data_IF_897279187432
#
_entry.id   IF_897279187432
#
_cell.length_a   1.000
_cell.length_b   1.000
_cell.length_c   1.000
_cell.angle_alpha   90.00
_cell.angle_beta   90.00
_cell.angle_gamma   90.00
#
_symmetry.space_group_name_H-M   'P 1'
#
loop_
_entity.id
_entity.type
_entity.pdbx_description
1 polymer ?
#
# COMPACT_ATOMS: atom_id res chain seq x y z
N UNK A 1 -24.04 -13.08 8.64
CA UNK A 1 -22.72 -13.09 9.14
C UNK A 1 -21.50 -13.70 7.82
N UNK A 2 -20.72 -12.76 7.46
CA UNK A 2 -19.54 -12.67 6.90
C UNK A 2 -18.21 -13.61 7.30
N UNK A 3 -17.96 -13.57 6.06
CA UNK A 3 -16.29 -14.64 5.85
C UNK A 3 -15.32 -13.92 7.12
N UNK A 4 -15.60 -12.83 7.58
CA UNK A 4 -14.65 -12.52 8.78
C UNK A 4 -15.43 -13.04 10.24
N UNK A 5 -16.57 -13.60 10.32
CA UNK A 5 -17.17 -14.40 11.53
C UNK A 5 -17.11 -15.62 11.47
N UNK A 6 -16.89 -16.40 10.05
CA UNK A 6 -16.46 -17.88 10.29
C UNK A 6 -15.07 -17.78 10.10
N UNK A 7 -14.04 -17.12 9.62
CA UNK A 7 -12.71 -17.11 9.71
C UNK A 7 -12.58 -16.94 11.12
N UNK A 8 -12.94 -16.26 12.13
CA UNK A 8 -12.91 -16.10 13.81
C UNK A 8 -13.57 -17.64 14.47
N UNK A 9 -14.71 -17.92 14.10
CA UNK A 9 -15.05 -19.27 14.66
C UNK A 9 -14.34 -20.59 14.40
N UNK A 10 -12.95 -20.23 13.29
CA UNK A 10 -12.68 -21.54 13.06
C UNK A 10 -11.05 -21.13 13.86
N UNK A 11 -10.81 -19.94 13.54
CA UNK A 11 -9.63 -19.77 14.62
C UNK A 11 -9.66 -20.23 16.14
N UNK A 12 -10.86 -19.86 17.15
CA UNK A 12 -11.52 -20.21 18.19
C UNK A 12 -11.64 -21.60 18.19
N UNK A 13 -11.75 -22.33 16.99
CA UNK A 13 -11.86 -23.72 17.16
C UNK A 13 -10.48 -24.69 17.36
N UNK A 14 -9.66 -24.17 16.54
CA UNK A 14 -8.25 -24.36 16.14
C UNK A 14 -7.93 -24.41 17.52
N UNK A 15 -7.84 -22.87 18.36
CA UNK A 15 -7.23 -22.66 19.32
C UNK A 15 -7.56 -23.41 20.54
N UNK A 16 -8.96 -23.82 20.45
CA UNK A 16 -8.97 -25.33 21.68
C UNK A 16 -8.31 -26.60 20.94
N UNK A 17 -8.25 -26.68 20.29
CA UNK A 17 -8.06 -28.27 19.44
C UNK A 17 -6.10 -28.30 19.73
N UNK A 18 -5.58 -27.21 19.57
CA UNK A 18 -3.85 -26.86 19.60
C UNK A 18 -3.62 -26.41 21.13
N UNK A 19 -2.29 -26.97 21.39
CA UNK A 19 -1.47 -26.71 22.55
C UNK A 19 -1.18 -25.26 22.78
N UNK A 20 -1.02 -24.72 23.69
CA UNK A 20 -0.93 -23.04 23.94
C UNK A 20 0.36 -22.95 23.98
N UNK A 21 1.88 -23.99 23.30
CA UNK A 21 2.99 -23.47 22.76
C UNK A 21 2.71 -23.92 20.81
N UNK A 22 2.19 -23.40 20.23
CA UNK A 22 1.54 -23.96 19.30
C UNK A 22 2.36 -22.45 18.38
N UNK A 23 3.30 -22.61 17.44
CA UNK A 23 3.57 -21.75 16.59
C UNK A 23 2.57 -20.91 15.59
N UNK A 24 2.55 -19.58 15.35
CA UNK A 24 1.47 -19.04 14.60
C UNK A 24 1.48 -19.39 13.66
N UNK A 25 2.08 -19.76 12.61
CA UNK A 25 2.21 -20.76 11.08
C UNK A 25 1.75 -21.35 11.49
N UNK A 26 1.35 -22.29 12.38
CA UNK A 26 0.56 -23.75 12.58
C UNK A 26 -0.65 -23.59 12.70
N UNK A 27 -0.89 -22.41 13.81
CA UNK A 27 -2.36 -22.11 13.91
C UNK A 27 -3.16 -21.58 12.74
N UNK A 28 -2.26 -20.61 11.81
CA UNK A 28 -3.07 -20.18 10.31
C UNK A 28 -3.09 -20.94 9.72
N UNK A 29 -1.89 -21.97 9.47
CA UNK A 29 -2.26 -23.20 8.73
C UNK A 29 -3.92 -24.18 9.39
N UNK A 30 -3.66 -24.58 10.43
CA UNK A 30 -4.76 -24.91 10.68
C UNK A 30 -6.47 -24.53 10.94
N UNK A 31 -6.42 -23.13 10.72
CA UNK A 31 -7.48 -22.24 10.48
C UNK A 31 -7.96 -22.34 9.15
N UNK A 32 -7.05 -22.30 7.93
CA UNK A 32 -7.20 -22.37 6.75
C UNK A 32 -7.23 -23.46 5.94
N UNK A 33 -6.85 -24.70 6.88
CA UNK A 33 -7.21 -26.43 6.32
C UNK A 33 -9.14 -26.15 6.75
N UNK A 34 -9.06 -25.57 8.13
CA UNK A 34 -10.66 -26.26 8.38
C UNK A 34 -11.70 -24.71 7.59
N UNK A 35 -11.31 -23.71 6.82
CA UNK A 35 -11.79 -23.53 6.26
C UNK A 35 -12.43 -23.99 5.07
N UNK A 36 -10.60 -24.20 4.47
CA UNK A 36 -11.20 -24.79 2.67
C UNK A 36 -11.77 -26.35 3.21
N UNK A 37 -12.19 -26.68 4.00
CA UNK A 37 -12.97 -28.12 4.07
C UNK A 37 -13.99 -27.57 4.25
N UNK A 38 -14.69 -26.53 5.43
CA UNK A 38 -16.07 -26.41 5.41
C UNK A 38 -16.68 -25.75 4.56
N UNK A 39 -15.89 -24.48 3.54
CA UNK A 39 -16.34 -24.32 2.61
C UNK A 39 -15.08 -24.42 1.02
N UNK A 40 -15.75 -25.41 0.10
CA UNK A 40 -15.20 -25.75 -0.59
C UNK A 40 -15.13 -25.20 -1.73
N UNK A 41 -15.68 -24.24 -2.22
CA UNK A 41 -16.11 -22.83 -3.28
C UNK A 41 -14.85 -21.95 -2.65
N UNK A 42 -14.08 -21.91 -1.46
CA UNK A 42 -13.22 -20.86 -0.66
C UNK A 42 -11.66 -21.18 -1.38
N UNK A 43 -11.75 -22.72 -1.66
CA UNK A 43 -10.44 -22.97 -2.30
C UNK A 43 -10.38 -22.99 -3.50
N UNK A 44 -8.80 -23.40 -4.17
CA UNK A 44 -8.07 -22.38 -5.35
C UNK A 44 -8.70 -23.88 -6.49
N UNK A 45 -9.23 -24.94 -6.42
CA UNK A 45 -10.04 -25.45 -7.44
C UNK A 45 -11.29 -24.90 -8.06
N UNK A 46 -11.71 -24.30 -7.14
CA UNK A 46 -12.53 -23.05 -7.68
C UNK A 46 -12.55 -21.64 -8.16
N UNK A 47 -11.42 -21.31 -7.80
CA UNK A 47 -11.39 -19.90 -8.37
C UNK A 47 -9.95 -20.00 -9.88
N UNK A 48 -9.60 -19.44 -10.45
CA UNK A 48 -8.65 -19.30 -11.12
C UNK A 48 -7.91 -18.21 -10.86
N UNK A 49 -6.19 -18.07 -11.57
CA UNK A 49 -5.87 -16.87 -11.30
C UNK A 49 -6.57 -15.61 -11.77
N UNK A 50 -7.10 -15.32 -12.69
CA UNK A 50 -7.83 -14.11 -13.34
C UNK A 50 -9.30 -13.73 -12.29
N UNK A 51 -9.28 -14.19 -11.86
CA UNK A 51 -11.34 -14.41 -11.36
C UNK A 51 -10.07 -13.92 -9.58
N UNK A 52 -8.76 -14.54 -9.20
CA UNK A 52 -8.60 -13.88 -7.85
C UNK A 52 -8.13 -12.91 -7.95
N UNK A 53 -6.98 -12.05 -8.75
CA UNK A 53 -6.63 -10.87 -9.43
C UNK A 53 -8.04 -10.24 -9.66
N UNK A 54 -9.64 -10.36 -10.41
CA UNK A 54 -10.39 -10.13 -10.51
C UNK A 54 -11.25 -8.98 -8.94
N UNK A 55 -11.38 -10.32 -7.99
CA UNK A 55 -11.80 -10.28 -6.64
C UNK A 55 -10.88 -8.74 -5.63
N UNK A 56 -9.17 -9.42 -6.03
CA UNK A 56 -8.68 -8.38 -5.41
C UNK A 56 -8.64 -7.29 -5.88
N UNK A 57 -8.39 -6.80 -6.91
CA UNK A 57 -8.48 -5.35 -7.52
C UNK A 57 -9.69 -4.90 -7.22
N UNK A 58 -10.60 -5.73 -7.25
CA UNK A 58 -12.58 -4.92 -7.12
C UNK A 58 -12.23 -4.50 -5.12
N UNK A 59 -11.93 -5.37 -4.30
CA UNK A 59 -11.58 -5.02 -2.85
C UNK A 59 -10.71 -3.93 -2.63
N UNK A 60 -9.47 -3.93 -3.17
CA UNK A 60 -8.32 -2.67 -2.96
C UNK A 60 -8.89 -1.30 -3.61
N UNK A 61 -9.23 -1.22 -4.79
CA UNK A 61 -9.79 -0.26 -5.44
C UNK A 61 -10.77 0.81 -4.98
N UNK A 62 -11.75 0.05 -3.94
CA UNK A 62 -12.88 0.38 -3.59
C UNK A 62 -14.08 0.08 -4.44
N UNK A 63 -13.76 -0.46 -5.29
CA UNK A 63 -14.87 -0.04 -6.82
C UNK A 63 -16.38 -0.40 -6.05
N UNK A 64 -16.97 0.23 -6.54
CA UNK A 64 -18.72 0.03 -5.85
C UNK A 64 -19.12 -1.38 -7.58
N UNK A 65 -19.29 -2.37 -7.12
CA UNK A 65 -19.77 -3.17 -7.98
C UNK A 65 -21.39 -3.82 -8.00
N UNK A 66 -22.29 -3.60 -9.22
CA UNK A 66 -23.51 -3.60 -9.16
C UNK A 66 -24.01 -5.28 -9.04
N UNK A 67 -25.18 -5.60 -8.00
CA UNK A 67 -25.89 -6.57 -7.37
C UNK A 67 -25.60 -7.25 -8.68
N UNK A 68 -25.73 -8.38 -8.83
CA UNK A 68 -25.84 -9.46 -9.77
C UNK A 68 -24.59 -9.78 -11.03
N UNK A 69 -23.64 -8.81 -11.04
CA UNK A 69 -22.66 -8.40 -11.83
C UNK A 69 -21.82 -10.09 -11.33
N UNK A 70 -20.64 -10.63 -12.91
CA UNK A 70 -19.78 -11.29 -11.85
C UNK A 70 -19.06 -10.80 -12.27
N UNK A 71 -17.87 -11.23 -11.54
CA UNK A 71 -16.18 -10.48 -11.54
C UNK A 71 -15.39 -12.07 -12.45
N UNK A 72 -15.07 -11.67 -12.97
CA UNK A 72 -14.93 -13.29 -14.64
C UNK A 72 -16.01 -13.70 -13.59
N UNK A 73 -15.67 -15.06 -13.80
CA UNK A 73 -16.39 -16.13 -13.10
C UNK A 73 -16.85 -16.55 -12.05
N UNK A 74 -16.14 -15.59 -10.92
CA UNK A 74 -16.97 -15.07 -9.61
C UNK A 74 -18.08 -14.47 -9.10
N UNK A 75 -19.19 -15.22 -8.83
CA UNK A 75 -20.52 -14.58 -8.52
C UNK A 75 -19.99 -14.03 -6.68
N UNK A 76 -19.73 -13.31 -6.02
CA UNK A 76 -19.21 -12.98 -4.79
C UNK A 76 -20.29 -13.19 -4.06
N UNK A 77 -21.16 -12.10 -4.50
CA UNK A 77 -22.57 -12.73 -3.68
C UNK A 77 -23.09 -14.43 -3.01
N UNK A 78 -22.01 -15.62 -3.83
CA UNK A 78 -22.11 -16.81 -3.86
C UNK A 78 -20.66 -17.39 -3.16
N UNK A 79 -19.65 -16.37 -2.95
CA UNK A 79 -18.43 -16.58 -2.53
C UNK A 79 -18.73 -16.33 -0.50
N UNK A 80 -18.56 -17.64 -0.22
CA UNK A 80 -19.00 -17.67 1.84
C UNK A 80 -18.19 -16.86 2.07
N UNK A 81 -17.03 -16.75 1.88
CA UNK A 81 -15.81 -16.30 2.49
C UNK A 81 -15.15 -14.40 2.14
N UNK A 82 -16.56 -14.25 1.10
CA UNK A 82 -16.56 -12.95 0.89
C UNK A 82 -17.28 -12.07 2.13
N UNK A 83 -16.89 -11.56 2.34
CA UNK A 83 -17.88 -10.37 3.04
C UNK A 83 -17.90 -8.74 1.87
N UNK A 84 -19.36 -8.62 2.03
CA UNK A 84 -19.98 -7.80 0.93
C UNK A 84 -21.03 -6.67 2.04
N UNK A 85 -19.96 -5.46 1.50
CA UNK A 85 -20.98 -4.40 2.27
C UNK A 85 -21.49 -3.67 0.80
N UNK A 86 -22.76 -3.44 1.43
CA UNK A 86 -24.02 -2.89 0.87
C UNK A 86 -24.32 -1.34 0.81
N UNK A 87 -24.52 -0.74 -0.19
CA UNK A 87 -25.03 0.52 -0.14
C UNK A 87 -26.58 0.28 0.27
N UNK A 88 -26.96 1.67 0.99
CA UNK A 88 -28.44 1.91 1.36
C UNK A 88 -29.50 1.47 0.11
N UNK A 89 -29.39 1.47 -1.19
CA UNK A 89 -30.49 1.01 -1.55
C UNK A 89 -30.27 -0.30 -1.73
N UNK A 90 -29.04 -1.11 -1.84
CA UNK A 90 -28.77 -2.76 -1.50
C UNK A 90 -29.11 -3.30 -3.32
N UNK A 91 -28.47 -2.00 -4.08
CA UNK A 91 -27.94 -2.23 -5.55
C UNK A 91 -27.12 -2.28 -5.71
N UNK A 92 -25.98 -2.05 -5.11
CA UNK A 92 -24.30 -2.34 -5.15
C UNK A 92 -23.91 -2.70 -3.90
N UNK A 93 -22.58 -2.98 -4.04
CA UNK A 93 -21.73 -3.48 -2.93
C UNK A 93 -20.02 -3.26 -3.19
N UNK A 94 -19.49 -3.00 -2.11
CA UNK A 94 -18.12 -3.54 -2.14
C UNK A 94 -17.08 -4.56 -1.31
N UNK A 95 -16.25 -5.47 -1.94
CA UNK A 95 -15.90 -6.15 -1.22
C UNK A 95 -15.04 -5.68 -0.54
N UNK A 96 -15.31 -6.85 0.91
CA UNK A 96 -14.25 -6.53 2.12
C UNK A 96 -13.89 -8.17 2.53
N UNK A 97 -12.47 -7.94 1.61
CA UNK A 97 -12.04 -9.59 2.07
C UNK A 97 -11.82 -9.80 3.52
N UNK A 98 -11.89 -10.99 4.26
CA UNK A 98 -10.89 -10.91 5.38
C UNK A 98 -9.46 -11.28 4.94
N UNK A 99 -8.69 -10.67 5.96
CA UNK A 99 -7.49 -10.77 5.64
C UNK A 99 -6.91 -12.66 5.35
N UNK A 100 -7.19 -13.57 6.30
CA UNK A 100 -7.16 -15.04 6.21
C UNK A 100 -7.33 -15.42 4.72
N UNK A 101 -8.21 -14.89 4.06
CA UNK A 101 -8.83 -15.51 2.71
C UNK A 101 -7.75 -15.14 1.43
N UNK A 102 -7.04 -13.69 1.73
CA UNK A 102 -6.05 -13.38 1.14
C UNK A 102 -4.70 -14.58 1.00
N UNK A 103 -4.84 -14.62 2.64
CA UNK A 103 -3.71 -15.98 2.72
C UNK A 103 -4.27 -16.91 2.18
N UNK A 104 -5.45 -17.62 2.10
CA UNK A 104 -5.93 -18.87 1.30
C UNK A 104 -5.63 -18.87 0.19
N UNK A 105 -5.95 -17.79 -0.88
CA UNK A 105 -5.59 -18.21 -2.12
C UNK A 105 -4.20 -18.04 -2.39
N UNK A 106 -3.38 -17.15 -1.72
CA UNK A 106 -2.43 -16.50 -2.31
C UNK A 106 -1.21 -17.71 -1.91
N UNK A 107 -1.64 -18.52 -1.10
CA UNK A 107 -0.71 -20.05 -0.84
C UNK A 107 -1.34 -21.05 -2.11
N UNK A 108 -2.26 -20.58 -2.15
CA UNK A 108 -2.43 -21.94 -3.78
C UNK A 108 -1.96 -21.67 -4.75
N UNK A 109 -1.80 -20.29 -5.25
CA UNK A 109 -1.12 -19.51 -6.81
C UNK A 109 0.21 -20.40 -6.57
N UNK A 110 0.94 -20.86 -7.53
CA UNK A 110 2.33 -21.05 -8.06
C UNK A 110 3.04 -20.42 -7.10
N UNK A 111 4.47 -20.62 -6.36
CA UNK A 111 5.61 -19.29 -5.81
C UNK A 111 5.96 -18.65 -7.06
N UNK A 112 5.74 -19.04 -8.70
CA UNK A 112 6.89 -17.83 -9.66
C UNK A 112 5.42 -17.68 -10.46
N UNK A 113 4.03 -17.59 -9.93
CA UNK A 113 3.56 -16.59 -10.09
C UNK A 113 3.63 -14.81 -10.43
N UNK A 114 4.12 -14.59 -11.67
CA UNK A 114 4.64 -12.87 -11.57
C UNK A 114 3.46 -12.00 -11.38
N UNK A 115 2.47 -12.32 -12.04
CA UNK A 115 1.25 -11.20 -11.31
C UNK A 115 0.69 -11.20 -10.53
N UNK A 116 0.88 -12.22 -9.21
CA UNK A 116 0.18 -12.25 -7.97
C UNK A 116 0.94 -11.86 -6.72
N UNK A 117 2.91 -11.96 -7.50
CA UNK A 117 3.84 -11.15 -6.94
C UNK A 117 3.36 -10.14 -5.67
N UNK A 118 3.48 -8.85 -6.38
CA UNK A 118 3.20 -8.05 -5.29
C UNK A 118 2.10 -8.08 -4.17
N UNK A 119 1.06 -9.20 -4.27
CA UNK A 119 0.24 -9.39 -3.47
C UNK A 119 0.82 -9.94 -2.39
N UNK A 120 1.98 -11.01 -2.38
CA UNK A 120 2.78 -11.57 -1.33
C UNK A 120 3.44 -10.54 -0.48
N UNK A 121 3.89 -9.57 -1.21
CA UNK A 121 4.86 -8.49 -0.47
C UNK A 121 4.24 -8.15 1.02
N UNK A 122 3.01 -8.21 1.36
CA UNK A 122 2.74 -8.12 2.58
C UNK A 122 1.78 -9.08 3.31
N UNK A 123 2.94 -10.33 3.45
CA UNK A 123 2.48 -11.65 4.23
C UNK A 123 3.05 -11.17 5.24
N UNK A 124 2.38 -12.51 6.46
CA UNK A 124 2.33 -12.99 7.44
C UNK A 124 3.71 -12.94 8.01
N UNK A 125 4.73 -13.36 7.08
CA UNK A 125 6.27 -13.11 7.62
C UNK A 125 7.24 -12.22 8.22
N UNK A 126 6.67 -11.45 8.32
CA UNK A 126 7.28 -10.03 9.27
C UNK A 126 6.44 -9.69 10.41
N UNK A 127 4.99 -10.23 10.85
CA UNK A 127 4.87 -10.97 12.43
C UNK A 127 5.53 -11.81 13.03
N UNK A 128 6.47 -12.15 12.07
CA UNK A 128 7.57 -13.12 13.07
C UNK A 128 9.46 -12.46 13.62
N UNK A 129 9.08 -11.24 13.02
CA UNK A 129 10.34 -10.50 13.39
C UNK A 129 10.05 -9.10 14.18
N UNK A 130 11.40 -8.76 15.25
CA UNK A 130 11.00 -7.69 16.08
C UNK A 130 11.08 -6.51 15.01
N UNK A 131 10.00 -5.42 15.06
CA UNK A 131 10.36 -4.43 14.08
C UNK A 131 10.98 -3.28 14.74
N UNK A 132 11.76 -2.54 13.77
CA UNK A 132 12.54 -1.04 14.10
C UNK A 132 11.28 -0.14 14.53
N UNK A 133 11.91 0.12 15.60
CA UNK A 133 11.36 1.59 16.16
C UNK A 133 11.42 3.16 15.80
N UNK A 134 12.24 3.04 14.66
CA UNK A 134 12.46 4.30 14.22
C UNK A 134 11.52 5.21 12.96
N UNK A 135 11.02 4.25 12.56
CA UNK A 135 9.37 4.58 11.49
C UNK A 135 9.94 4.25 10.55
N UNK A 136 11.10 3.10 10.04
CA UNK A 136 11.14 2.50 8.85
C UNK A 136 10.18 1.53 7.95
N UNK A 137 9.64 0.68 9.23
CA UNK A 137 8.63 -0.22 9.17
C UNK A 137 7.62 0.70 8.76
N UNK A 138 6.55 1.86 9.03
CA UNK A 138 5.77 2.65 8.87
C UNK A 138 6.43 2.92 7.20
N UNK A 139 7.48 3.48 6.78
CA UNK A 139 7.58 3.98 5.73
C UNK A 139 7.91 2.75 4.62
N UNK A 140 8.58 1.68 5.03
CA UNK A 140 8.38 0.61 4.01
C UNK A 140 7.31 -0.49 3.59
N UNK A 141 6.21 -0.50 4.68
CA UNK A 141 4.38 -0.45 4.95
C UNK A 141 4.42 0.28 3.41
N UNK A 142 4.19 1.83 3.83
CA UNK A 142 3.57 2.68 2.77
C UNK A 142 3.80 2.49 1.14
N UNK A 143 5.34 2.36 1.05
CA UNK A 143 6.15 2.05 0.06
C UNK A 143 5.74 0.88 -0.85
N UNK A 144 5.14 -0.29 -0.40
CA UNK A 144 5.27 -1.61 -0.55
C UNK A 144 3.25 -1.83 -1.10
N UNK A 145 2.46 -0.76 -0.33
CA UNK A 145 1.39 -0.54 -0.31
C UNK A 145 0.77 0.06 -1.58
N UNK A 146 1.79 0.91 -1.81
CA UNK A 146 1.51 1.93 -3.19
C UNK A 146 1.62 1.35 -4.04
N UNK A 147 3.20 0.14 -4.03
CA UNK A 147 3.52 -0.37 -4.92
C UNK A 147 1.90 -1.61 -5.49
N UNK A 148 1.51 -2.13 -4.35
CA UNK A 148 0.40 -3.01 -4.33
C UNK A 148 -1.18 -2.35 -5.11
N UNK A 149 -0.86 -1.41 -4.54
CA UNK A 149 -2.21 -0.17 -5.17
C UNK A 149 -2.05 -0.06 -6.32
N UNK A 150 -1.05 -0.24 -7.09
CA UNK A 150 -0.62 0.04 -8.74
C UNK A 150 -1.44 -1.31 -9.21
N UNK A 151 -1.12 -2.38 -8.67
CA UNK A 151 -1.95 -3.72 -9.10
C UNK A 151 -3.28 -3.41 -9.21
N UNK A 152 -4.30 -3.04 -8.68
CA UNK A 152 -5.31 -2.75 -8.16
C UNK A 152 -6.47 -1.86 -9.77
N UNK A 153 -5.57 -1.37 -10.52
CA UNK A 153 -6.07 -1.01 -12.21
C UNK A 153 -5.41 -1.64 -13.11
N UNK A 154 -5.82 -1.54 -14.47
CA UNK A 154 -5.04 -2.27 -15.50
C UNK A 154 -3.72 -1.38 -15.91
N UNK A 155 -3.11 -2.27 -16.47
CA UNK A 155 -1.69 -1.47 -17.03
C UNK A 155 -1.88 -0.20 -18.03
N UNK A 156 -1.51 1.30 -18.10
CA UNK A 156 -1.80 1.82 -19.13
C UNK A 156 -3.48 2.60 -18.86
N UNK A 157 -4.43 2.17 -17.46
CA UNK A 157 -5.37 2.39 -17.47
C UNK A 157 -5.29 4.16 -17.11
N UNK A 158 -6.27 4.74 -17.69
CA UNK A 158 -6.68 6.24 -17.43
C UNK A 158 -7.63 5.91 -15.73
N UNK A 159 -6.65 6.58 -14.77
CA UNK A 159 -7.73 6.51 -12.86
C UNK A 159 -7.62 7.70 -12.71
N UNK A 160 -8.35 7.85 -12.77
CA UNK A 160 -8.62 9.64 -11.37
C UNK A 160 -8.26 9.51 -10.57
N UNK A 161 -7.49 10.53 -9.63
CA UNK A 161 -6.39 10.57 -8.26
C UNK A 161 -7.72 10.17 -7.51
N UNK A 162 -8.86 10.44 -7.38
CA UNK A 162 -9.77 9.98 -6.14
C UNK A 162 -9.87 8.80 -5.95
N UNK A 163 -9.94 8.05 -7.42
CA UNK A 163 -9.83 6.76 -7.52
C UNK A 163 -8.55 5.73 -7.13
N UNK A 164 -7.43 6.13 -6.91
CA UNK A 164 -5.88 6.05 -7.08
C UNK A 164 -5.68 6.20 -5.52
N UNK A 165 -6.73 7.10 -4.37
CA UNK A 165 -6.21 7.19 -3.35
C UNK A 165 -7.66 7.22 -2.81
N UNK A 166 -8.48 5.92 -3.15
CA UNK A 166 -9.68 5.78 -3.04
C UNK A 166 -9.93 5.79 -0.92
N UNK A 167 -10.57 6.22 -0.15
CA UNK A 167 -10.55 6.44 1.56
C UNK A 167 -9.55 7.34 2.04
N UNK A 168 -8.53 8.14 1.13
CA UNK A 168 -7.55 9.44 1.53
C UNK A 168 -8.88 10.64 1.64
N UNK A 169 -8.22 11.49 2.33
CA UNK A 169 -8.82 13.35 2.34
C UNK A 169 -8.20 13.78 1.25
N UNK A 170 -8.67 14.36 -0.02
CA UNK A 170 -8.14 14.83 -1.16
C UNK A 170 -8.54 16.25 -1.09
N UNK A 171 -7.37 16.84 -1.40
CA UNK A 171 -7.45 18.69 -0.90
C UNK A 171 -6.91 18.97 -2.72
N UNK A 172 -7.12 20.36 -2.88
CA UNK A 172 -8.99 20.64 -3.21
C UNK A 172 -9.82 19.52 -3.86
N UNK A 173 -10.88 19.70 -3.79
CA UNK A 173 -11.95 18.66 -4.08
C UNK A 173 -11.48 18.23 -5.49
N UNK A 174 -11.25 19.33 -6.70
CA UNK A 174 -11.47 18.71 -7.84
C UNK A 174 -10.09 18.23 -8.22
N UNK A 175 -8.67 17.71 -6.79
CA UNK A 175 -8.15 16.66 -7.08
C UNK A 175 -8.60 15.25 -7.86
N UNK A 176 -9.39 15.36 -6.99
CA UNK A 176 -10.11 14.12 -7.01
C UNK A 176 -10.34 13.20 -8.82
N UNK A 177 -10.49 14.50 -9.21
CA UNK A 177 -11.01 14.27 -10.73
C UNK A 177 -9.56 14.31 -11.66
N UNK A 178 -8.83 14.71 -11.28
CA UNK A 178 -7.06 15.10 -11.95
C UNK A 178 -6.95 13.24 -12.94
N UNK A 179 -6.77 13.63 -13.66
CA UNK A 179 -6.72 11.85 -14.76
C UNK A 179 -5.06 11.61 -14.58
N UNK A 180 -4.61 10.44 -14.37
CA UNK A 180 -3.44 9.89 -14.74
C UNK A 180 -3.19 8.41 -15.36
N UNK A 181 -2.40 8.12 -16.04
CA UNK A 181 -2.11 6.84 -16.31
C UNK A 181 -1.41 5.96 -15.32
N UNK A 182 -1.74 4.74 -14.73
CA UNK A 182 -1.46 3.98 -14.30
C UNK A 182 -0.47 3.06 -14.60
N UNK A 183 0.37 2.69 -13.96
CA UNK A 183 1.58 1.74 -14.43
C UNK A 183 2.00 0.83 -13.48
N UNK A 184 2.25 -0.22 -13.27
CA UNK A 184 2.49 -1.44 -12.05
C UNK A 184 3.71 -1.20 -11.94
N UNK A 185 3.66 -0.58 -10.65
CA UNK A 185 5.17 -0.20 -10.25
C UNK A 185 6.11 -1.08 -9.36
N UNK A 186 7.12 -0.50 -9.76
CA UNK A 186 8.53 -1.31 -9.26
C UNK A 186 8.95 -0.80 -8.49
N UNK A 187 8.88 -1.16 -6.77
CA UNK A 187 9.99 -0.59 -5.87
C UNK A 187 11.00 -0.80 -5.69
N UNK A 188 12.26 0.72 -5.84
CA UNK A 188 13.67 0.68 -5.51
C UNK A 188 13.50 1.15 -3.69
N UNK A 189 15.33 1.12 -3.50
CA UNK A 189 15.30 2.03 -2.25
C UNK A 189 16.60 3.10 -2.74
N UNK A 190 16.86 4.07 -2.14
CA UNK A 190 18.04 4.97 -2.65
C UNK A 190 18.90 4.80 -1.86
N UNK A 191 20.33 4.57 -3.19
CA UNK A 191 21.20 4.66 -1.80
C UNK A 191 21.87 5.81 -0.86
N UNK A 192 21.13 6.96 -1.68
CA UNK A 192 21.66 8.20 -1.87
C UNK A 192 19.60 9.28 -1.27
N UNK A 193 20.37 10.12 -0.85
CA UNK A 193 18.97 11.17 -0.46
C UNK A 193 18.86 11.78 -1.32
N UNK A 194 17.88 12.22 -1.99
CA UNK A 194 17.44 12.96 -3.13
C UNK A 194 16.18 13.68 -3.03
N UNK A 195 16.38 14.85 -4.38
CA UNK A 195 15.04 15.90 -4.08
C UNK A 195 14.39 14.73 -5.10
N UNK A 196 12.93 15.64 -4.81
CA UNK A 196 11.64 14.59 -5.33
C UNK A 196 10.65 15.19 -6.07
N UNK A 197 10.79 16.88 -6.30
CA UNK A 197 10.04 17.95 -7.02
C UNK A 197 10.00 16.77 -7.86
N UNK A 198 9.33 17.45 -9.52
CA UNK A 198 9.38 17.13 -10.18
C UNK A 198 10.60 17.27 -11.45
N UNK A 199 11.05 18.86 -11.17
CA UNK A 199 12.40 19.47 -11.95
C UNK A 199 13.22 18.88 -11.57
N UNK A 200 13.10 18.72 -10.10
CA UNK A 200 14.82 17.94 -9.81
C UNK A 200 15.03 17.10 -9.50
N UNK A 201 14.22 16.12 -9.28
CA UNK A 201 13.67 14.64 -9.02
C UNK A 201 14.87 13.95 -9.69
N UNK A 202 15.47 13.11 -8.53
CA UNK A 202 16.83 12.21 -8.84
C UNK A 202 18.21 13.14 -8.83
N UNK A 203 17.99 14.21 -8.42
CA UNK A 203 19.48 15.47 -8.27
C UNK A 203 19.62 14.83 -6.85
N UNK A 204 20.86 14.62 -6.41
CA UNK A 204 21.69 14.46 -5.61
C UNK A 204 21.54 15.79 -4.64
N UNK A 205 20.94 16.13 -3.30
CA UNK A 205 21.21 17.35 -2.48
C UNK A 205 22.69 17.68 -2.31
N UNK A 206 22.87 18.72 -2.90
CA UNK A 206 24.66 18.90 -2.47
C UNK A 206 24.89 18.88 -1.06
N UNK A 207 26.21 18.10 -0.61
CA UNK A 207 26.71 18.16 0.82
C UNK A 207 26.75 18.78 1.11
N UNK A 208 26.37 19.21 2.53
CA UNK A 208 26.64 20.64 3.43
C UNK A 208 28.41 20.78 3.59
N UNK A 209 29.13 20.07 3.33
CA UNK A 209 30.48 19.84 3.59
C UNK A 209 31.05 19.71 1.97
N UNK A 210 31.59 20.60 1.78
CA UNK A 210 32.92 21.42 0.23
C UNK A 210 34.09 20.46 0.31
N UNK A 211 34.52 19.88 1.45
CA UNK A 211 35.73 19.56 1.50
C UNK A 211 35.95 17.40 1.19
N UNK A 212 35.10 17.11 0.78
CA UNK A 212 35.18 16.03 0.52
C UNK A 212 35.24 15.18 -0.86
N UNK A 213 36.12 14.96 -1.19
CA UNK A 213 36.88 14.60 -2.20
C UNK A 213 36.41 14.12 -3.58
N UNK A 214 36.53 14.28 -4.74
CA UNK A 214 36.29 14.22 -6.51
C UNK A 214 34.98 13.48 -5.98
N UNK A 215 34.06 14.16 -6.65
CA UNK A 215 32.70 13.77 -6.72
C UNK A 215 32.58 12.27 -7.59
N UNK A 216 32.23 11.22 -6.92
CA UNK A 216 31.97 10.42 -8.05
C UNK A 216 30.83 10.66 -9.25
N UNK A 217 31.39 9.52 -10.37
CA UNK A 217 30.59 10.02 -11.64
C UNK A 217 29.07 9.81 -11.09
N UNK A 218 28.52 11.54 -11.30
CA UNK A 218 27.11 12.00 -11.07
C UNK A 218 26.04 11.09 -11.99
N UNK A 219 25.38 10.41 -11.25
CA UNK A 219 23.92 9.80 -12.24
C UNK A 219 23.26 10.96 -12.89
N UNK A 220 23.03 11.11 -14.05
CA UNK A 220 22.51 11.53 -15.24
C UNK A 220 21.43 12.19 -14.68
N UNK A 221 21.24 13.29 -14.91
CA UNK A 221 19.86 14.38 -14.49
C UNK A 221 18.68 13.24 -14.76
N UNK A 222 17.92 13.15 -13.45
CA UNK A 222 16.99 12.60 -12.76
C UNK A 222 17.30 10.45 -13.24
N UNK A 223 18.14 10.30 -13.08
CA UNK A 223 18.93 8.86 -12.30
C UNK A 223 19.28 8.31 -11.01
N UNK A 224 18.98 7.78 -10.47
CA UNK A 224 19.07 7.51 -9.09
C UNK A 224 19.95 6.25 -8.57
N UNK A 225 20.98 5.94 -7.97
CA UNK A 225 21.86 5.13 -7.47
C UNK A 225 20.56 4.26 -6.30
N UNK A 226 20.87 3.05 -6.63
CA UNK A 226 19.80 1.84 -5.67
C UNK A 226 20.16 1.06 -5.20
N UNK A 227 19.71 0.36 -3.96
CA UNK A 227 19.71 -0.78 -3.69
C UNK A 227 19.59 -2.04 -3.77
N UNK A 228 20.00 -3.23 -4.52
CA UNK A 228 19.59 -4.30 -5.36
C UNK A 228 20.22 -4.43 -6.67
N UNK A 229 19.95 -5.46 -7.42
CA UNK A 229 20.19 -6.11 -8.31
C UNK A 229 20.56 -4.52 -9.73
N UNK A 230 19.49 -3.76 -9.84
CA UNK A 230 19.93 -2.79 -10.45
C UNK A 230 20.71 -1.92 -9.68
N UNK A 231 22.00 -1.48 -10.52
CA UNK A 231 22.42 -0.05 -9.91
C UNK A 231 22.04 1.49 -10.13
N UNK A 232 21.00 1.73 -11.05
CA UNK A 232 20.53 2.93 -11.44
C UNK A 232 19.17 2.77 -11.93
N UNK A 233 18.13 3.53 -11.51
CA UNK A 233 16.99 3.58 -12.00
C UNK A 233 17.05 5.17 -12.72
N UNK A 234 15.95 5.12 -13.68
CA UNK A 234 15.72 6.10 -14.87
C UNK A 234 14.06 6.41 -13.64
N UNK A 235 14.15 8.08 -12.98
CA UNK A 235 12.93 8.50 -12.50
C UNK A 235 11.96 9.06 -13.58
N UNK A 236 12.66 9.45 -14.67
CA UNK A 236 11.80 9.72 -15.76
C UNK A 236 10.40 8.71 -16.13
N UNK A 237 10.81 6.89 -16.12
CA UNK A 237 10.24 6.22 -15.84
C UNK A 237 8.83 6.53 -15.14
N UNK A 238 7.60 6.20 -15.20
CA UNK A 238 6.15 5.96 -14.82
C UNK A 238 5.91 4.96 -14.57
N UNK A 239 6.92 3.55 -14.32
CA UNK A 239 6.83 2.23 -13.78
C UNK A 239 7.73 2.55 -12.16
N UNK A 240 7.99 3.57 -11.94
CA UNK A 240 9.14 3.40 -10.97
C UNK A 240 9.10 4.23 -9.23
N UNK A 241 8.71 3.41 -8.64
CA UNK A 241 8.53 4.00 -7.38
C UNK A 241 10.42 3.86 -6.51
N UNK A 242 10.62 4.83 -5.63
CA UNK A 242 11.90 5.05 -5.00
C UNK A 242 11.47 5.46 -3.65
N UNK A 243 12.10 4.71 -2.89
CA UNK A 243 12.21 4.87 -1.00
C UNK A 243 13.20 5.22 -1.00
N UNK A 244 13.06 7.18 -0.50
CA UNK A 244 14.36 7.57 -0.44
C UNK A 244 15.27 7.09 0.83
N UNK A 245 16.32 7.85 0.97
CA UNK A 245 17.75 7.07 2.06
C UNK A 245 17.24 7.72 3.60
N UNK A 246 17.18 7.26 4.31
CA UNK A 246 17.26 7.89 5.69
C UNK A 246 17.46 8.71 6.17
N UNK A 247 16.90 9.87 6.99
CA UNK A 247 16.78 10.98 6.80
C UNK A 247 16.98 12.13 5.94
N UNK A 248 16.21 11.57 4.66
CA UNK A 248 16.25 12.79 3.29
C UNK A 248 15.50 14.01 4.12
N UNK A 249 15.95 15.07 3.16
CA UNK A 249 15.56 16.53 3.57
C UNK A 249 14.41 17.00 2.36
N UNK A 250 13.11 15.91 2.09
CA UNK A 250 12.67 15.80 1.29
C UNK A 250 12.09 14.63 0.98
N UNK A 251 10.55 13.97 0.59
CA UNK A 251 9.38 13.00 0.80
C UNK A 251 10.22 11.76 0.80
N UNK A 252 10.16 11.10 1.88
CA UNK A 252 10.22 9.84 1.88
C UNK A 252 10.00 8.49 0.68
N UNK A 253 9.26 8.98 0.19
CA UNK A 253 9.49 7.92 -1.43
C UNK A 253 8.94 9.16 -2.88
N UNK A 254 9.20 8.94 -3.76
CA UNK A 254 8.69 9.56 -4.76
C UNK A 254 8.70 8.42 -6.22
N UNK A 255 7.58 8.63 -6.59
CA UNK A 255 7.39 7.95 -8.56
C UNK A 255 7.09 8.96 -9.13
N UNK A 256 6.65 9.23 -10.67
CA UNK A 256 6.53 10.16 -11.86
C UNK A 256 5.03 9.15 -11.78
N UNK A 257 4.15 10.01 -12.23
CA UNK A 257 2.71 10.07 -12.91
C UNK A 257 3.13 10.67 -14.63
N UNK A 258 2.02 9.57 -15.34
CA UNK A 258 1.60 10.86 -16.42
C UNK A 258 0.47 11.37 -16.30
N UNK A 259 0.27 12.39 -16.62
CA UNK A 259 -1.57 12.94 -17.06
C UNK A 259 -1.74 12.81 -18.57
N UNK A 260 -3.38 12.80 -18.19
CA UNK A 260 -4.18 12.85 -19.64
C UNK A 260 -3.49 13.19 -20.62
N UNK A 261 -3.10 14.70 -20.07
CA UNK A 261 -2.34 15.45 -20.96
C UNK A 261 -1.01 15.47 -21.53
N UNK A 262 -0.12 14.39 -20.65
CA UNK A 262 0.73 14.11 -21.08
C UNK A 262 1.94 14.43 -20.16
N UNK A 263 1.38 15.52 -19.59
CA UNK A 263 2.69 15.60 -18.61
C UNK A 263 3.08 14.75 -17.57
N UNK A 264 4.19 15.07 -17.21
CA UNK A 264 5.23 14.03 -16.03
C UNK A 264 5.01 14.78 -14.52
N UNK A 265 3.81 14.45 -13.77
CA UNK A 265 4.28 15.14 -12.48
C UNK A 265 4.74 14.29 -11.34
N UNK A 266 4.97 14.29 -10.46
CA UNK A 266 5.71 13.87 -9.09
C UNK A 266 4.71 13.75 -7.93
N UNK A 267 4.52 12.15 -7.84
CA UNK A 267 3.71 11.96 -6.63
C UNK A 267 4.66 11.55 -5.39
N UNK A 268 4.59 12.34 -4.29
CA UNK A 268 5.58 13.05 -3.23
C UNK A 268 5.28 12.36 -1.95
N UNK A 269 5.39 11.25 -1.89
CA UNK A 269 4.86 10.41 -0.24
C UNK A 269 5.84 10.86 0.61
N UNK A 270 4.85 11.30 1.62
CA UNK A 270 5.78 11.83 3.16
C UNK A 270 4.71 10.80 4.57
N UNK A 271 5.69 10.01 4.82
CA UNK A 271 5.11 9.01 5.61
C UNK A 271 5.73 9.19 7.13
N UNK A 272 4.65 9.82 8.13
CA UNK A 272 5.22 10.54 9.18
C UNK A 272 4.74 9.94 10.45
N UNK A 273 5.59 8.90 10.93
CA UNK A 273 5.51 8.52 12.47
C UNK A 273 5.18 9.25 13.79
N UNK A 274 4.84 8.70 14.49
CA UNK A 274 4.31 9.01 15.40
C UNK A 274 3.72 10.72 15.54
N UNK A 275 4.22 12.03 16.74
CA UNK A 275 3.96 13.01 16.98
C UNK A 275 4.96 14.17 16.52
N UNK A 276 5.66 13.74 15.43
CA UNK A 276 6.69 13.97 14.57
C UNK A 276 5.97 15.47 14.06
N UNK A 277 6.25 16.76 14.74
CA UNK A 277 6.33 18.09 14.05
C UNK A 277 6.16 18.27 12.57
N UNK A 278 5.44 18.00 11.86
CA UNK A 278 5.47 18.37 10.63
C UNK A 278 4.77 19.79 10.27
N UNK A 279 5.51 20.50 9.74
CA UNK A 279 5.14 22.20 9.37
C UNK A 279 4.95 21.35 7.79
N UNK A 280 3.72 20.80 7.73
CA UNK A 280 3.42 20.35 6.25
C UNK A 280 3.38 21.41 4.95
N UNK A 281 3.17 22.54 4.98
CA UNK A 281 3.74 23.30 3.99
C UNK A 281 5.50 23.70 3.74
N UNK A 282 6.14 23.46 4.93
CA UNK A 282 7.50 23.35 4.60
C UNK A 282 7.97 21.70 4.28
N UNK A 283 7.33 21.00 4.20
CA UNK A 283 8.06 19.16 3.87
C UNK A 283 6.90 19.49 2.37
N UNK A 284 6.28 20.53 2.12
CA UNK A 284 5.62 20.38 0.65
C UNK A 284 6.50 21.12 -0.19
N UNK A 285 6.51 22.21 0.35
CA UNK A 285 7.82 23.39 -0.19
C UNK A 285 9.08 22.22 -0.45
N UNK A 286 9.54 21.72 0.40
CA UNK A 286 10.94 20.91 -0.19
C UNK A 286 10.87 19.63 -1.34
N UNK A 287 9.57 19.15 -1.22
CA UNK A 287 9.31 17.82 -1.47
C UNK A 287 8.52 17.83 -3.00
N UNK A 288 8.31 18.87 -3.52
CA UNK A 288 7.24 19.72 -4.82
C UNK A 288 7.40 20.31 -5.25
N UNK A 289 7.14 20.46 -6.71
CA UNK A 289 6.54 21.41 -7.27
C UNK A 289 5.30 22.11 -7.28
N UNK A 290 4.60 22.91 -7.96
CA UNK A 290 3.33 23.79 -7.77
C UNK A 290 2.37 22.38 -8.51
N UNK A 291 2.59 21.54 -9.31
CA UNK A 291 1.51 20.52 -9.99
C UNK A 291 1.76 19.08 -9.73
N UNK A 292 3.10 18.83 -8.63
CA UNK A 292 3.11 17.90 -7.90
C UNK A 292 2.42 17.37 -6.83
N UNK A 293 1.79 16.21 -6.59
CA UNK A 293 0.89 15.52 -5.98
C UNK A 293 1.55 15.30 -4.28
N UNK A 294 1.10 16.30 -3.28
CA UNK A 294 1.50 15.63 -2.22
C UNK A 294 1.24 14.98 -1.44
N UNK A 295 1.65 13.49 -1.18
CA UNK A 295 0.74 12.69 -0.51
C UNK A 295 1.18 12.51 1.04
N UNK A 296 0.50 12.28 2.04
CA UNK A 296 0.70 12.95 3.24
C UNK A 296 0.16 11.62 4.29
N UNK A 297 1.19 10.46 4.46
CA UNK A 297 0.36 9.35 5.61
C UNK A 297 1.50 9.67 6.82
N UNK A 298 0.14 9.68 7.72
CA UNK A 298 0.37 9.88 9.44
C UNK A 298 -0.12 8.42 10.10
N UNK A 299 0.88 8.27 10.79
CA UNK A 299 0.49 7.08 11.66
C UNK A 299 -0.09 7.59 12.89
N UNK A 300 -0.84 8.87 13.26
CA UNK A 300 -1.87 9.18 14.21
C UNK A 300 -2.86 9.81 13.75
N UNK A 301 -3.93 9.92 14.76
CA UNK A 301 -4.98 10.68 14.21
C UNK A 301 -4.70 12.53 13.90
N UNK A 302 -5.16 13.17 13.18
CA UNK A 302 -4.81 14.04 12.73
C UNK A 302 -5.69 14.69 11.89
N UNK A 303 -6.56 16.14 12.09
CA UNK A 303 -6.89 16.49 10.73
C UNK A 303 -5.93 16.67 9.61
N UNK A 304 -7.03 17.05 8.67
CA UNK A 304 -6.26 16.98 7.12
C UNK A 304 -5.75 18.91 7.21
N UNK A 305 -4.76 19.16 6.45
CA UNK A 305 -4.91 20.58 6.42
C UNK A 305 -5.39 21.28 4.99
N UNK A 306 -5.71 22.93 5.16
CA UNK A 306 -5.48 23.04 4.13
C UNK A 306 -4.18 22.74 3.33
N UNK A 307 -4.56 22.84 1.76
CA UNK A 307 -3.57 22.78 0.90
C UNK A 307 -3.74 22.03 -0.76
N UNK A 308 -2.70 22.41 -1.52
CA UNK A 308 -3.05 22.28 -2.95
C UNK A 308 -2.20 21.42 -3.47
N UNK A 309 -3.17 20.35 -4.52
CA UNK A 309 -2.47 18.87 -4.96
C UNK A 309 -2.03 17.88 -3.58
N UNK A 310 -3.04 18.28 -2.31
CA UNK A 310 -2.82 17.50 -1.08
C UNK A 310 -3.80 15.94 -1.23
N UNK A 311 -2.81 14.85 -0.73
CA UNK A 311 -3.29 13.79 -0.42
C UNK A 311 -3.18 13.25 1.01
N UNK A 312 -4.07 13.05 2.15
CA UNK A 312 -4.03 13.44 3.12
C UNK A 312 -4.62 11.60 4.01
N UNK A 313 -3.67 11.18 4.63
CA UNK A 313 -4.14 9.93 5.27
C UNK A 313 -3.66 9.76 6.42
N UNK A 314 -4.77 9.98 7.62
CA UNK A 314 -4.45 9.91 8.97
C UNK A 314 -5.17 8.53 9.49
N UNK A 315 -4.67 8.14 10.52
CA UNK A 315 -4.89 6.74 11.44
C UNK A 315 -6.77 6.49 11.20
N UNK A 316 -7.62 8.06 11.30
CA UNK A 316 -8.96 8.26 11.06
C UNK A 316 -9.57 7.07 9.31
N UNK A 317 -8.16 7.45 8.64
CA UNK A 317 -8.93 6.74 7.76
C UNK A 317 -8.38 5.45 6.98
N UNK A 318 -7.81 4.80 7.79
CA UNK A 318 -7.16 3.59 7.32
C UNK A 318 -7.80 2.73 7.14
N UNK A 319 -9.00 2.38 7.88
CA UNK A 319 -9.86 1.35 7.34
C UNK A 319 -10.11 1.60 5.82
N UNK A 320 -10.58 2.95 5.74
CA UNK A 320 -10.92 3.26 4.23
C UNK A 320 -9.82 3.35 3.02
N UNK A 321 -8.73 3.44 3.38
CA UNK A 321 -7.39 3.66 2.57
C UNK A 321 -6.82 2.52 2.59
N UNK A 322 -6.49 1.70 4.04
CA UNK A 322 -5.90 0.62 3.40
C UNK A 322 -6.47 -0.77 3.25
N UNK A 323 -8.15 -0.66 3.16
CA UNK A 323 -9.14 -2.19 3.37
C UNK A 323 -8.38 -2.90 4.36
N UNK A 324 -8.43 -4.18 3.42
CA UNK A 324 -7.72 -5.15 4.17
C UNK A 324 -6.27 -5.34 4.84
N UNK A 325 -6.08 -4.50 4.59
CA UNK A 325 -4.49 -4.17 4.94
C UNK A 325 -4.38 -3.20 6.13
N UNK A 326 -5.37 -2.62 6.56
CA UNK A 326 -5.59 -1.57 7.74
C UNK A 326 -5.34 -2.16 9.28
N UNK A 327 -5.35 -3.47 9.86
CA UNK A 327 -4.61 -3.89 10.51
C UNK A 327 -3.13 -4.07 10.81
N UNK A 328 -2.37 -3.88 9.56
CA UNK A 328 -1.19 -4.04 9.03
C UNK A 328 -0.76 -2.34 9.21
N UNK A 329 -1.79 -1.61 9.07
CA UNK A 329 -0.98 -0.11 8.57
C UNK A 329 -1.80 0.50 10.43
N UNK A 330 -2.26 -0.18 11.06
CA UNK A 330 -2.38 0.05 12.65
C UNK A 330 -0.61 -0.45 13.39
N UNK A 331 -0.76 -1.90 12.83
CA UNK A 331 0.75 -2.80 13.70
C UNK A 331 1.74 -1.77 13.43
N UNK A 332 2.21 -1.41 11.85
CA UNK A 332 3.10 -0.56 12.04
C UNK A 332 2.89 1.08 12.39
N UNK A 333 1.98 1.31 12.78
CA UNK A 333 1.86 2.75 13.48
C UNK A 333 1.83 2.17 15.13
N UNK A 334 0.96 1.26 15.47
CA UNK A 334 0.92 0.78 17.12
C UNK A 334 2.36 0.88 18.08
N UNK A 335 3.09 0.87 17.41
CA UNK A 335 4.56 -0.09 17.86
C UNK A 335 5.35 1.52 18.47
N UNK A 336 4.37 2.40 18.56
CA UNK A 336 4.96 3.59 19.70
C UNK A 336 4.25 3.51 20.64
N UNK A 337 4.47 2.76 21.97
CA UNK A 337 3.90 2.64 23.18
C UNK A 337 5.12 2.79 24.05
N UNK A 338 5.82 3.64 24.88
CA UNK A 338 6.55 3.58 25.90
C UNK A 338 5.80 2.86 27.27
N UNK A 339 6.47 1.67 27.20
CA UNK A 339 5.76 1.56 28.89
C UNK A 339 6.98 -0.18 29.44
N UNK A 340 8.03 1.08 29.59
CA UNK A 340 8.55 0.57 31.09
C UNK A 340 7.85 1.04 32.73
N UNK A 341 7.04 -0.38 32.98
CA UNK A 341 6.55 0.04 34.09
C UNK A 341 7.88 -0.29 35.01
N UNK A 342 8.66 1.00 35.35
CA UNK A 342 9.61 0.37 36.43
C UNK A 342 8.72 -0.83 37.63
N UNK A 343 9.28 -1.54 37.83
CA UNK A 343 8.89 -1.90 39.50
C UNK A 343 9.87 -1.63 40.08
#
# INVERSE_FOLDING_TARGET
>A
MGGHGRALEALVQVLRELKDESEAAAVIGAVMLQLSQKYPCAGSQTFDDDSIKAVLRTALSGKWVRRGDKLVNINAQKADLIRLRYNDACTRYRIEVPYIWLHMMLNTVPANSKDLAPWRLMDYSQFLSDPPQDGTEWEEFNAAFRVLWSWAFEEMQEVPEGSLHSGAIIKPDTLKDKMVINRHLKRFKAKHRKATASKDCGNPKARKDPAAAKPPSRPEKHECEVDGEETTVNLTRTDVLVLNAKGANAADAVLRLRTQTGDLIAECLQMKHGQSACHLEDERQKACDDDDIFVVLRNSNAEAPAGENLIFVSEGQFADYFGVYSGRAFSSAARSVPCRIQQ
#
